data_IF_259974611711
#
_entry.id   IF_259974611711
#
_cell.length_a   1.000
_cell.length_b   1.000
_cell.length_c   1.000
_cell.angle_alpha   90.00
_cell.angle_beta   90.00
_cell.angle_gamma   90.00
#
_symmetry.space_group_name_H-M   'P 1'
#
loop_
_entity.id
_entity.type
_entity.pdbx_description
1 polymer ?
#
# COMPACT_ATOMS: atom_id res chain seq x y z
N UNK A 1 -6.24 2.61 -2.35
CA UNK A 1 -6.53 0.98 -2.58
C UNK A 1 -5.66 0.54 -4.40
N UNK A 2 -4.94 -0.09 -3.91
CA UNK A 2 -4.79 -0.97 -5.40
C UNK A 2 -5.22 -2.00 -5.49
N UNK A 3 -5.37 -3.16 -6.98
CA UNK A 3 -4.94 -4.44 -7.08
C UNK A 3 -4.16 -4.44 -7.84
N UNK A 4 -3.01 -5.51 -8.20
CA UNK A 4 -2.02 -5.68 -8.74
C UNK A 4 -2.72 -7.40 -9.60
N UNK A 5 -1.69 -6.88 -10.80
CA UNK A 5 -1.05 -8.04 -11.43
C UNK A 5 -0.21 -8.58 -11.93
N UNK A 6 0.81 -9.47 -11.87
CA UNK A 6 1.70 -9.92 -12.02
C UNK A 6 1.79 -10.86 -12.81
N UNK A 7 2.62 -10.32 -14.40
CA UNK A 7 2.88 -10.98 -15.62
C UNK A 7 4.27 -11.00 -16.24
N UNK A 8 5.02 -12.13 -15.82
CA UNK A 8 6.20 -12.08 -15.92
C UNK A 8 6.62 -12.19 -17.29
N UNK A 9 7.35 -11.76 -18.13
CA UNK A 9 7.74 -11.89 -19.70
C UNK A 9 8.55 -13.19 -19.92
N UNK A 10 7.70 -13.94 -21.06
CA UNK A 10 8.14 -15.09 -21.23
C UNK A 10 9.79 -15.49 -21.49
N UNK A 11 10.22 -16.31 -21.22
CA UNK A 11 11.69 -16.36 -21.02
C UNK A 11 12.93 -15.91 -19.96
N UNK A 12 11.76 -14.99 -19.14
CA UNK A 12 13.00 -14.19 -17.86
C UNK A 12 13.41 -15.67 -17.13
N UNK A 13 14.27 -15.98 -16.66
CA UNK A 13 14.88 -17.10 -15.82
C UNK A 13 14.58 -16.82 -14.28
N UNK A 14 13.92 -18.27 -14.22
CA UNK A 14 13.41 -18.58 -12.43
C UNK A 14 14.28 -17.37 -11.59
N UNK A 15 15.58 -17.88 -11.33
CA UNK A 15 16.11 -16.87 -10.67
C UNK A 15 16.10 -15.23 -10.51
N UNK A 16 15.92 -14.91 -12.11
CA UNK A 16 15.51 -13.54 -12.00
C UNK A 16 14.39 -13.16 -11.29
N UNK A 17 13.38 -14.33 -11.40
CA UNK A 17 11.97 -13.71 -11.00
C UNK A 17 12.10 -13.95 -9.63
N UNK A 18 12.87 -15.02 -9.07
CA UNK A 18 12.67 -15.08 -7.33
C UNK A 18 13.74 -13.93 -6.89
N UNK A 19 14.75 -13.44 -7.50
CA UNK A 19 15.39 -12.62 -6.49
C UNK A 19 14.57 -10.94 -7.10
N UNK A 20 14.08 -10.40 -7.87
CA UNK A 20 13.03 -9.44 -8.37
C UNK A 20 11.82 -9.69 -7.31
N UNK A 21 11.43 -10.81 -6.88
CA UNK A 21 10.19 -11.22 -5.82
C UNK A 21 11.11 -10.65 -4.62
N UNK A 22 11.84 -11.63 -4.35
CA UNK A 22 12.72 -10.92 -3.37
C UNK A 22 12.73 -9.31 -2.76
N UNK A 23 13.25 -8.69 -3.66
CA UNK A 23 13.63 -7.12 -3.53
C UNK A 23 12.02 -6.37 -3.91
N UNK A 24 11.08 -6.89 -4.03
CA UNK A 24 9.69 -6.15 -4.41
C UNK A 24 9.47 -6.65 -2.55
N UNK A 25 9.28 -7.73 -2.10
CA UNK A 25 9.09 -8.06 -0.65
C UNK A 25 10.05 -7.55 -0.03
N UNK A 26 11.09 -6.48 0.49
CA UNK A 26 11.69 -5.86 1.13
C UNK A 26 11.28 -4.45 0.56
N UNK A 27 11.20 -4.08 -0.48
CA UNK A 27 10.67 -2.40 -0.94
C UNK A 27 9.23 -2.51 0.00
N UNK A 28 7.96 -3.35 -0.19
CA UNK A 28 7.03 -3.28 0.82
C UNK A 28 7.15 -3.65 1.98
N UNK A 29 7.93 -3.83 2.23
CA UNK A 29 8.16 -3.78 4.26
C UNK A 29 8.83 -2.61 4.55
N UNK A 30 9.95 -1.71 3.54
CA UNK A 30 10.28 -0.88 3.78
C UNK A 30 8.81 0.75 3.88
N UNK A 31 8.28 0.17 2.87
CA UNK A 31 7.18 1.08 2.91
C UNK A 31 5.92 1.07 3.93
N UNK A 32 5.79 0.11 4.41
CA UNK A 32 4.95 -0.14 5.67
C UNK A 32 5.61 0.01 6.73
N UNK A 33 6.87 -0.31 6.70
CA UNK A 33 7.64 0.66 8.01
C UNK A 33 7.79 2.18 8.04
N UNK A 34 6.83 2.82 6.67
CA UNK A 34 7.12 4.12 6.73
C UNK A 34 6.04 4.82 7.23
N UNK A 35 4.62 3.63 6.85
CA UNK A 35 3.35 3.81 7.31
C UNK A 35 2.54 4.22 5.71
N UNK A 36 3.39 3.91 4.95
CA UNK A 36 2.43 3.81 3.25
C UNK A 36 1.97 3.10 2.93
N UNK A 37 2.37 1.71 3.34
CA UNK A 37 1.85 0.30 3.05
C UNK A 37 0.62 0.12 4.10
N UNK A 38 -0.29 0.23 4.07
CA UNK A 38 -0.86 -0.01 5.56
C UNK A 38 -0.93 -1.69 5.72
N UNK A 39 -1.53 -1.90 4.92
CA UNK A 39 -2.34 -3.58 4.79
C UNK A 39 -1.74 -4.53 3.41
N UNK A 40 -1.21 -5.11 2.73
CA UNK A 40 -1.45 -6.14 1.94
C UNK A 40 -1.60 -7.58 1.79
N UNK A 41 -2.49 -7.51 0.84
CA UNK A 41 -3.41 -9.11 1.05
C UNK A 41 -2.83 -10.40 -0.80
N UNK A 42 -2.34 -11.33 -0.22
CA UNK A 42 -2.62 -12.04 -1.69
C UNK A 42 -4.26 -12.70 -2.06
N UNK A 43 -4.43 -12.30 -3.28
CA UNK A 43 -5.60 -12.10 -3.95
C UNK A 43 -5.36 -14.07 -4.39
N UNK A 44 -6.73 -14.81 -4.06
CA UNK A 44 -6.95 -16.04 -5.19
C UNK A 44 -6.49 -15.70 -6.65
N UNK A 45 -5.53 -16.66 -7.22
CA UNK A 45 -5.35 -16.86 -7.93
C UNK A 45 -4.01 -16.30 -8.80
N UNK A 46 -2.60 -16.67 -9.44
CA UNK A 46 -1.21 -16.74 -9.60
C UNK A 46 -1.09 -15.07 -9.60
N UNK A 47 -0.05 -14.24 -8.76
CA UNK A 47 0.29 -13.41 -8.99
C UNK A 47 -0.67 -12.14 -8.91
N UNK A 48 -1.79 -12.68 -8.51
CA UNK A 48 -2.83 -11.53 -7.83
C UNK A 48 -2.58 -10.93 -5.95
N UNK A 49 -2.61 -9.41 -6.01
CA UNK A 49 -2.38 -8.52 -4.47
C UNK A 49 -3.54 -7.35 -4.74
N UNK A 50 -3.50 -7.31 -3.69
CA UNK A 50 -4.35 -5.83 -2.68
C UNK A 50 -3.64 -5.16 -2.18
N UNK A 51 -3.63 -3.92 -2.45
CA UNK A 51 -2.77 -3.07 -1.58
C UNK A 51 -3.55 -2.25 -0.75
N UNK A 52 -3.64 -1.98 0.26
CA UNK A 52 -4.03 -0.40 1.33
C UNK A 52 -3.02 0.49 1.49
N UNK A 53 -3.08 1.68 0.54
CA UNK A 53 -2.05 2.60 0.91
C UNK A 53 -2.67 3.37 1.36
N UNK A 54 -1.47 4.58 2.16
CA UNK A 54 -1.63 5.97 3.02
C UNK A 54 -0.78 6.92 2.31
N UNK A 55 -1.29 7.50 1.72
CA UNK A 55 -0.46 8.84 0.93
C UNK A 55 -1.18 10.34 0.95
N UNK A 56 -0.59 11.25 0.46
CA UNK A 56 -1.08 12.52 0.56
C UNK A 56 -1.78 12.86 -0.37
N UNK A 57 -0.98 12.28 -1.79
CA UNK A 57 -1.86 12.78 -2.99
C UNK A 57 -1.41 11.54 -4.30
N UNK A 58 -1.85 11.60 -5.21
CA UNK A 58 -2.00 11.05 -6.21
C UNK A 58 -0.48 10.68 -6.79
N UNK A 59 0.41 11.86 -6.64
CA UNK A 59 1.95 12.06 -7.53
C UNK A 59 2.67 11.09 -6.71
N UNK A 60 2.34 11.06 -4.80
CA UNK A 60 3.28 10.35 -4.37
C UNK A 60 3.16 8.78 -4.46
N UNK A 61 1.41 8.39 -4.75
CA UNK A 61 1.17 7.12 -4.74
C UNK A 61 1.93 6.76 -6.36
N UNK A 62 2.42 7.60 -7.44
CA UNK A 62 2.81 7.09 -8.73
C UNK A 62 3.79 6.83 -8.27
N UNK A 63 4.65 7.37 -7.50
CA UNK A 63 5.98 7.23 -7.15
C UNK A 63 6.50 6.28 -6.03
N UNK A 64 5.67 6.03 -5.77
CA UNK A 64 5.82 4.70 -4.66
C UNK A 64 5.43 3.73 -5.71
N UNK A 65 4.45 3.68 -6.84
CA UNK A 65 3.89 2.15 -7.62
C UNK A 65 5.24 1.90 -8.65
N UNK A 66 5.95 3.27 -8.81
CA UNK A 66 6.95 3.54 -9.75
C UNK A 66 8.44 3.07 -8.95
N UNK A 67 8.69 2.88 -7.68
CA UNK A 67 9.80 2.39 -7.19
C UNK A 67 9.76 0.92 -6.66
N UNK A 68 9.06 0.12 -6.99
CA UNK A 68 8.45 -1.01 -6.77
C UNK A 68 9.14 -1.84 -7.83
N UNK A 69 9.83 -3.16 -7.52
CA UNK A 69 11.10 -3.21 -8.43
C UNK A 69 10.10 -4.63 -9.46
N UNK A 70 8.81 -5.01 -9.08
CA UNK A 70 7.82 -5.59 -9.82
C UNK A 70 6.98 -4.69 -11.22
N UNK A 71 7.54 -3.51 -10.80
CA UNK A 71 6.33 -2.23 -11.64
C UNK A 71 6.61 -2.46 -13.38
N UNK A 72 7.30 -3.01 -13.57
CA UNK A 72 7.44 -3.31 -15.44
C UNK A 72 7.07 -4.56 -15.36
N UNK A 73 6.61 -5.41 -14.57
CA UNK A 73 6.10 -6.83 -14.79
C UNK A 73 4.28 -6.63 -13.86
N UNK A 74 4.47 -5.73 -13.71
CA UNK A 74 2.65 -5.78 -12.99
C UNK A 74 1.80 -4.76 -13.51
N UNK A 75 0.66 -5.12 -14.02
CA UNK A 75 -0.61 -4.12 -13.86
C UNK A 75 -1.04 -3.64 -12.82
N UNK A 76 -0.99 -2.37 -13.02
CA UNK A 76 -1.99 -1.81 -11.30
C UNK A 76 -3.04 -1.13 -11.85
N UNK A 77 -4.13 -1.28 -10.69
CA UNK A 77 -5.48 -0.52 -10.96
C UNK A 77 -5.32 -0.23 -9.53
N UNK A 78 -5.67 1.20 -9.50
CA UNK A 78 -5.82 2.75 -8.41
C UNK A 78 -7.33 2.67 -8.25
N UNK A 79 -8.01 2.85 -7.14
CA UNK A 79 -8.67 2.75 -7.04
C UNK A 79 -8.87 3.97 -5.21
N UNK A 80 -9.07 5.52 -5.37
CA UNK A 80 -8.89 5.90 -4.79
C UNK A 80 -10.05 5.79 -3.16
N UNK A 81 -10.01 5.57 -2.37
CA UNK A 81 -10.90 5.90 -0.94
C UNK A 81 -11.40 6.70 -0.55
N UNK A 82 -12.45 7.22 0.21
CA UNK A 82 -12.64 7.75 1.10
C UNK A 82 -13.36 7.18 2.56
N UNK A 83 -12.96 8.18 3.68
CA UNK A 83 -13.23 7.03 5.01
C UNK A 83 -14.68 7.15 4.52
N UNK A 84 -15.02 5.77 5.61
CA UNK A 84 -16.99 6.19 5.77
C UNK A 84 -17.45 6.69 6.62
N UNK A 85 -18.65 7.51 6.98
CA UNK A 85 -18.36 8.24 8.35
C UNK A 85 -18.74 7.14 9.51
N UNK A 86 -19.22 6.03 9.41
CA UNK A 86 -19.64 5.08 9.90
C UNK A 86 -18.11 4.77 11.10
N UNK A 87 -16.88 4.59 10.37
CA UNK A 87 -15.56 4.44 10.15
C UNK A 87 -14.96 5.66 10.86
N UNK A 88 -15.48 6.84 10.57
CA UNK A 88 -14.55 8.15 11.34
C UNK A 88 -14.67 8.23 12.53
N UNK A 89 -13.39 7.47 12.93
CA UNK A 89 -13.83 8.03 15.17
C UNK A 89 -13.91 9.80 14.80
N UNK A 90 -14.67 9.86 15.93
CA UNK A 90 -14.82 11.12 16.17
C UNK A 90 -13.74 11.66 16.91
N UNK A 91 -13.25 12.59 16.79
CA UNK A 91 -11.74 13.25 17.34
C UNK A 91 -12.34 12.96 18.97
N UNK A 92 -11.42 12.61 20.15
CA UNK A 92 -11.86 12.75 21.12
C UNK A 92 -11.69 13.97 21.64
N UNK A 93 -13.10 14.80 22.29
CA UNK A 93 -12.94 15.87 22.93
C UNK A 93 -11.69 15.83 23.77
N UNK A 94 -10.63 16.77 23.86
CA UNK A 94 -10.10 16.72 25.10
C UNK A 94 -10.69 17.34 26.12
N UNK A 95 -11.00 16.41 27.55
CA UNK A 95 -11.69 17.37 28.66
C UNK A 95 -10.55 18.34 29.09
N UNK A 96 -11.23 19.63 28.86
CA UNK A 96 -10.76 21.01 29.46
C UNK A 96 -11.68 21.06 30.56
N UNK A 97 -11.12 20.22 31.83
CA UNK A 97 -11.20 20.51 33.01
C UNK A 97 -10.60 21.49 33.47
N UNK A 98 -11.69 22.75 33.52
CA UNK A 98 -11.09 24.24 33.79
C UNK A 98 -11.31 23.68 35.57
N UNK A 99 -9.60 24.01 35.87
CA UNK A 99 -9.66 24.29 36.83
C UNK A 99 -10.50 25.25 37.92
N UNK A 100 -11.64 25.33 38.38
CA UNK A 100 -12.12 26.22 39.27
C UNK A 100 -12.50 25.82 40.82
N UNK A 101 -11.89 26.56 42.00
CA UNK A 101 -12.41 27.02 42.43
C UNK A 101 -11.62 27.38 43.50
N UNK A 102 -11.50 28.85 43.75
CA UNK A 102 -10.70 30.12 44.98
C UNK A 102 -11.32 29.37 46.21
#
# INVERSE_FOLDING_TARGET
MTTFTLTVPAGTPGQTVDATIAREADRARELAGQGHLLRLWRLPGQGHALGLWQVHDTAEMQAILASLPLSAWMSVQTTPLTPHPVTRLSPVADDERGHERA
#
